data_IF_100635155225
#
_entry.id   IF_100635155225
#
_cell.length_a   1.000
_cell.length_b   1.000
_cell.length_c   1.000
_cell.angle_alpha   90.00
_cell.angle_beta   90.00
_cell.angle_gamma   90.00
#
_symmetry.space_group_name_H-M   'P 1'
#
loop_
_entity.id
_entity.type
_entity.pdbx_description
1 polymer ?
#
# COMPACT_ATOMS: atom_id res chain seq x y z
N UNK A 1 -13.62 -20.05 3.76
CA UNK A 1 -12.62 -19.23 4.16
C UNK A 1 -13.49 -17.77 4.17
N UNK A 2 -13.44 -17.24 5.62
CA UNK A 2 -14.35 -16.35 6.50
C UNK A 2 -13.87 -15.05 5.25
N UNK A 3 -13.05 -14.65 4.87
CA UNK A 3 -11.90 -13.78 4.30
C UNK A 3 -12.60 -13.93 2.75
N UNK A 4 -12.49 -14.70 2.70
CA UNK A 4 -12.68 -15.39 0.74
C UNK A 4 -14.64 -15.32 0.70
N UNK A 5 -15.08 -15.63 1.53
CA UNK A 5 -16.50 -15.99 1.57
C UNK A 5 -17.10 -14.06 1.43
N UNK A 6 -16.55 -13.21 2.61
CA UNK A 6 -16.99 -12.09 2.72
C UNK A 6 -16.84 -11.31 1.09
N UNK A 7 -15.57 -11.62 0.93
CA UNK A 7 -14.98 -10.39 -0.22
C UNK A 7 -16.06 -11.09 -1.75
N UNK A 8 -16.95 -12.20 -1.50
CA UNK A 8 -17.23 -12.73 -2.52
C UNK A 8 -18.91 -12.12 -2.18
N UNK A 9 -19.26 -12.00 -1.35
CA UNK A 9 -20.82 -11.46 -1.06
C UNK A 9 -20.76 -9.90 -0.82
N UNK A 10 -19.11 -9.49 -0.82
CA UNK A 10 -19.25 -7.96 -0.92
C UNK A 10 -19.52 -7.76 -2.64
N UNK A 11 -18.99 -8.87 -3.63
CA UNK A 11 -19.20 -8.60 -4.84
C UNK A 11 -17.57 -7.86 -5.14
N UNK A 12 -16.60 -8.18 -4.50
CA UNK A 12 -15.31 -7.89 -4.65
C UNK A 12 -14.84 -9.08 -5.41
N UNK A 13 -13.96 -8.62 -6.53
CA UNK A 13 -13.36 -9.30 -7.60
C UNK A 13 -11.75 -9.13 -8.03
N UNK A 14 -11.24 -10.31 -8.99
CA UNK A 14 -10.35 -9.40 -9.84
C UNK A 14 -8.85 -8.67 -8.80
N UNK A 15 -9.08 -9.28 -7.38
CA UNK A 15 -7.81 -9.39 -6.42
C UNK A 15 -6.46 -9.25 -6.20
N UNK A 16 -5.73 -9.03 -6.52
CA UNK A 16 -3.93 -9.42 -6.88
C UNK A 16 -3.77 -10.10 -5.09
N UNK A 17 -4.05 -10.64 -4.24
CA UNK A 17 -4.02 -10.86 -3.25
C UNK A 17 -5.28 -11.55 -2.54
N UNK A 18 -5.28 -13.01 -1.90
CA UNK A 18 -5.99 -13.94 -1.39
C UNK A 18 -6.07 -13.82 -0.31
N UNK A 19 -7.58 -13.96 0.52
CA UNK A 19 -7.84 -13.93 1.60
C UNK A 19 -7.57 -12.90 2.67
N UNK A 20 -7.09 -13.03 3.84
CA UNK A 20 -7.03 -11.97 4.52
C UNK A 20 -5.69 -10.98 4.49
N UNK A 21 -4.99 -11.61 3.46
CA UNK A 21 -3.52 -10.55 2.97
C UNK A 21 -4.28 -9.47 2.24
N UNK A 22 -5.16 -9.40 1.46
CA UNK A 22 -5.49 -8.41 1.16
C UNK A 22 -5.99 -7.88 2.41
N UNK A 23 -6.91 -7.30 2.88
CA UNK A 23 -6.96 -6.63 3.97
C UNK A 23 -6.04 -5.79 4.89
N UNK A 24 -4.36 -6.72 4.86
CA UNK A 24 -3.11 -6.39 5.49
C UNK A 24 -2.84 -5.10 4.33
N UNK A 25 -2.74 -5.60 3.23
CA UNK A 25 -2.09 -4.54 2.03
C UNK A 25 -3.37 -3.37 1.89
N UNK A 26 -4.30 -2.99 2.08
CA UNK A 26 -5.69 -2.61 2.38
C UNK A 26 -4.72 -1.66 3.10
N UNK A 27 -5.52 -1.71 4.33
CA UNK A 27 -4.64 -1.13 5.55
C UNK A 27 -3.38 -0.62 5.63
N UNK A 28 -2.40 -1.32 5.09
CA UNK A 28 -0.81 -0.24 4.93
C UNK A 28 -1.31 0.56 4.01
N UNK A 29 -2.15 0.76 2.80
CA UNK A 29 -1.59 1.48 1.66
C UNK A 29 -2.63 2.78 1.90
N UNK A 30 -3.39 2.58 3.07
CA UNK A 30 -4.76 3.82 4.03
C UNK A 30 -3.89 4.26 5.02
N UNK A 31 -2.99 3.89 5.56
CA UNK A 31 -2.39 4.10 6.78
C UNK A 31 -1.00 5.07 5.60
N UNK A 32 -0.17 4.66 4.90
CA UNK A 32 1.00 5.40 4.03
C UNK A 32 -0.44 6.69 3.37
N UNK A 33 -1.21 6.55 2.70
CA UNK A 33 -1.95 7.78 2.63
C UNK A 33 -2.31 8.85 3.20
N UNK A 34 -2.79 8.04 4.43
CA UNK A 34 -2.87 9.27 5.63
C UNK A 34 -1.43 9.71 6.41
N UNK A 35 -0.37 9.25 5.92
CA UNK A 35 0.83 10.09 6.01
C UNK A 35 1.58 9.72 7.36
N UNK A 36 1.22 8.10 7.64
CA UNK A 36 1.90 7.17 8.36
C UNK A 36 3.51 6.96 7.43
N UNK A 37 4.36 7.12 9.04
CA UNK A 37 5.50 6.30 8.23
C UNK A 37 5.34 4.95 8.22
N UNK A 38 6.79 4.47 7.64
CA UNK A 38 7.09 2.92 7.07
C UNK A 38 7.18 2.22 8.12
N UNK A 39 8.21 3.06 9.63
CA UNK A 39 8.04 2.30 11.04
C UNK A 39 7.03 2.30 11.58
N UNK A 40 5.96 3.24 12.17
CA UNK A 40 4.46 2.77 12.48
C UNK A 40 4.23 2.24 11.43
N UNK A 41 3.69 1.98 10.20
CA UNK A 41 3.53 0.62 9.61
C UNK A 41 4.02 -0.39 9.74
N UNK A 42 4.89 -0.65 9.52
CA UNK A 42 5.74 -1.65 10.13
C UNK A 42 5.69 -2.34 11.76
N UNK A 43 5.56 -1.90 12.51
CA UNK A 43 4.67 -1.53 13.96
C UNK A 43 3.68 -2.57 14.27
N UNK A 44 2.50 -1.52 13.37
CA UNK A 44 1.10 -2.16 13.41
C UNK A 44 1.11 -3.60 12.92
N UNK A 45 1.53 -3.75 11.71
CA UNK A 45 1.63 -4.94 11.02
C UNK A 45 2.86 -5.92 11.16
N UNK A 46 3.13 -5.44 12.13
CA UNK A 46 4.41 -6.48 12.82
C UNK A 46 5.18 -7.11 11.57
N UNK A 47 5.54 -6.30 11.03
CA UNK A 47 6.68 -6.44 10.00
C UNK A 47 8.32 -6.86 11.27
N UNK A 48 9.14 -7.76 10.73
CA UNK A 48 10.58 -8.01 11.46
C UNK A 48 11.79 -7.40 10.47
N UNK A 49 11.24 -6.66 9.07
CA UNK A 49 11.77 -6.25 8.48
C UNK A 49 11.46 -4.95 8.14
N UNK A 50 12.03 -3.90 7.56
CA UNK A 50 11.65 -2.70 6.89
C UNK A 50 11.28 -2.60 5.43
N UNK A 51 11.98 -3.51 4.96
CA UNK A 51 12.17 -4.03 4.03
C UNK A 51 11.13 -4.32 3.22
N UNK A 52 10.39 -5.48 3.73
CA UNK A 52 8.83 -5.72 4.25
C UNK A 52 8.02 -4.88 4.11
N UNK A 53 7.89 -3.83 4.61
CA UNK A 53 7.08 -2.06 4.63
C UNK A 53 7.43 -1.19 3.31
N UNK A 54 8.52 -1.70 2.64
CA UNK A 54 8.92 -1.16 1.62
C UNK A 54 8.45 -1.05 0.41
N UNK A 55 7.69 -2.40 0.42
CA UNK A 55 6.57 -2.48 -0.84
C UNK A 55 5.70 -1.71 -1.42
N UNK A 56 5.20 -1.04 -0.13
CA UNK A 56 4.08 0.41 0.05
C UNK A 56 5.16 1.16 -0.52
N UNK A 57 6.11 1.56 -0.86
CA UNK A 57 6.87 2.64 -0.31
C UNK A 57 6.19 3.29 -2.51
N UNK A 58 6.11 2.25 -3.35
CA UNK A 58 5.77 2.96 -4.54
C UNK A 58 4.13 3.94 -4.86
N UNK A 59 3.30 3.82 -3.29
CA UNK A 59 2.22 4.14 -3.30
C UNK A 59 1.82 5.42 -2.50
N UNK A 60 2.73 6.31 -2.09
CA UNK A 60 3.01 7.59 -1.57
C UNK A 60 3.30 8.62 -3.04
N UNK A 61 3.01 8.30 -3.94
CA UNK A 61 2.53 9.24 -5.43
C UNK A 61 3.15 10.58 -5.18
N UNK A 62 1.91 11.40 -3.76
CA UNK A 62 2.56 13.03 -3.44
C UNK A 62 4.19 13.11 -2.81
N UNK A 63 4.68 12.68 -2.11
CA UNK A 63 6.02 12.77 -1.81
C UNK A 63 7.02 11.27 -2.67
N UNK A 64 6.46 10.78 -3.97
CA UNK A 64 7.22 10.77 -4.86
C UNK A 64 6.87 11.71 -6.10
N UNK A 65 6.02 13.19 -6.30
CA UNK A 65 6.19 13.50 -7.07
C UNK A 65 7.18 14.94 -6.07
N UNK A 66 7.51 15.07 -5.09
CA UNK A 66 8.34 15.91 -4.58
C UNK A 66 9.85 15.57 -5.19
N UNK A 67 9.93 14.26 -5.15
CA UNK A 67 11.29 13.63 -5.80
C UNK A 67 11.41 13.94 -6.91
N UNK A 68 10.51 13.91 -7.78
CA UNK A 68 10.89 13.85 -9.71
C UNK A 68 11.36 15.07 -9.70
N UNK A 69 12.64 14.70 -10.68
CA UNK A 69 12.81 15.97 -11.65
C UNK A 69 12.32 16.28 -12.83
N UNK A 70 12.50 17.49 -13.42
CA UNK A 70 11.48 18.17 -14.00
C UNK A 70 12.09 16.94 -16.00
N UNK A 71 10.80 16.86 -16.28
CA UNK A 71 10.59 15.69 -17.43
C UNK A 71 11.77 16.37 -18.09
N UNK A 72 13.13 15.85 -18.83
CA UNK A 72 14.24 16.49 -19.75
C UNK A 72 13.91 16.71 -21.18
N UNK A 73 12.45 16.55 -21.67
CA UNK A 73 12.27 17.17 -22.61
C UNK A 73 10.66 17.83 -22.60
N UNK A 74 10.27 18.20 -21.61
CA UNK A 74 9.33 19.60 -21.34
C UNK A 74 9.43 21.11 -21.88
N UNK A 75 8.78 21.27 -23.04
CA UNK A 75 8.67 22.71 -23.68
C UNK A 75 8.83 23.50 -22.04
N UNK A 76 10.05 24.45 -22.19
CA UNK A 76 10.34 25.79 -21.20
C UNK A 76 8.84 26.57 -21.19
#
# INVERSE_FOLDING_TARGET
>A
MIAKEALERAGIHGYAHHGAHLFRHSLATDLLRSGASFAEIGQLLRHRSVDSTRIYAKLDIEKLRELSLPWPGGVQ
#
